data_IF_679572839715
#
_entry.id   IF_679572839715
#
_cell.length_a   1.000
_cell.length_b   1.000
_cell.length_c   1.000
_cell.angle_alpha   90.00
_cell.angle_beta   90.00
_cell.angle_gamma   90.00
#
_symmetry.space_group_name_H-M   'P 1'
#
loop_
_entity.id
_entity.type
_entity.pdbx_description
1 polymer ?
#
# COMPACT_ATOMS: atom_id res chain seq x y z
N UNK A 1 -42.18 1.55 -56.71
CA UNK A 1 -41.15 2.25 -55.10
C UNK A 1 -41.10 1.57 -54.08
N UNK A 2 -40.71 0.04 -54.00
CA UNK A 2 -40.33 -0.60 -52.97
C UNK A 2 -38.56 -0.36 -52.67
N UNK A 3 -38.21 0.02 -51.24
CA UNK A 3 -36.82 0.54 -50.35
C UNK A 3 -36.74 -0.93 -49.99
N UNK A 4 -35.52 -1.56 -49.80
CA UNK A 4 -34.81 -2.91 -49.17
C UNK A 4 -33.39 -2.51 -48.50
N UNK A 5 -33.48 -2.02 -47.54
CA UNK A 5 -31.67 -1.25 -46.65
C UNK A 5 -31.28 -3.04 -46.47
N UNK A 6 -30.87 -3.42 -46.85
CA UNK A 6 -29.73 -4.42 -46.55
C UNK A 6 -28.46 -3.87 -46.16
N UNK A 7 -28.65 -3.71 -44.56
CA UNK A 7 -27.49 -3.52 -43.43
C UNK A 7 -26.96 -4.81 -43.00
N UNK A 8 -25.68 -4.51 -43.79
CA UNK A 8 -24.39 -6.04 -43.75
C UNK A 8 -23.11 -5.03 -42.68
N UNK A 9 -24.15 -5.25 -41.45
CA UNK A 9 -22.43 -4.60 -40.72
C UNK A 9 -21.64 -5.84 -40.16
N UNK A 10 -20.31 -5.75 -41.11
CA UNK A 10 -19.28 -6.57 -41.29
C UNK A 10 -18.64 -6.67 -39.48
N UNK A 11 -18.96 -7.54 -38.44
CA UNK A 11 -18.81 -7.40 -37.58
C UNK A 11 -16.92 -7.46 -37.58
N UNK A 12 -16.64 -6.33 -36.21
CA UNK A 12 -15.99 -5.96 -35.73
C UNK A 12 -15.07 -7.29 -35.13
N UNK A 13 -13.91 -7.93 -35.98
CA UNK A 13 -12.70 -8.82 -35.74
C UNK A 13 -12.22 -8.55 -33.96
N UNK A 14 -13.55 -8.77 -33.15
CA UNK A 14 -12.15 -8.42 -31.72
C UNK A 14 -11.35 -10.10 -31.84
N UNK A 15 -10.38 -10.39 -32.34
CA UNK A 15 -9.64 -11.59 -32.22
C UNK A 15 -9.56 -11.13 -30.29
N UNK A 16 -10.42 -12.17 -29.56
CA UNK A 16 -10.38 -12.60 -28.24
C UNK A 16 -9.23 -12.57 -28.06
N UNK A 17 -8.25 -11.60 -27.10
CA UNK A 17 -7.55 -12.20 -26.41
C UNK A 17 -7.67 -12.34 -25.42
N UNK A 18 -7.91 -14.33 -25.61
CA UNK A 18 -8.02 -15.18 -24.10
C UNK A 18 -6.34 -15.80 -24.38
N UNK A 19 -5.95 -16.17 -22.73
CA UNK A 19 -5.02 -16.76 -22.69
C UNK A 19 -3.88 -15.87 -22.25
N UNK A 20 -3.98 -14.68 -21.71
CA UNK A 20 -3.22 -14.41 -20.34
C UNK A 20 -3.86 -15.88 -19.49
N UNK A 21 -3.40 -16.69 -19.02
CA UNK A 21 -3.09 -18.14 -18.67
C UNK A 21 -3.04 -17.38 -17.10
N UNK A 22 -4.63 -16.91 -16.54
CA UNK A 22 -5.07 -16.93 -15.67
C UNK A 22 -5.58 -18.14 -14.73
N UNK A 23 -4.47 -18.75 -14.30
CA UNK A 23 -4.28 -19.66 -13.03
C UNK A 23 -4.03 -19.46 -11.75
N UNK A 24 -5.55 -18.74 -11.40
CA UNK A 24 -5.93 -18.75 -10.02
C UNK A 24 -6.26 -19.93 -9.47
N UNK A 25 -4.64 -20.70 -8.95
CA UNK A 25 -4.85 -21.39 -7.90
C UNK A 25 -6.04 -20.83 -7.02
N UNK A 26 -6.77 -22.20 -7.00
CA UNK A 26 -7.61 -21.75 -5.94
C UNK A 26 -7.43 -21.50 -4.70
N UNK A 27 -7.70 -20.51 -3.95
CA UNK A 27 -7.64 -20.01 -2.30
C UNK A 27 -7.63 -20.87 -1.61
N UNK A 28 -6.35 -21.49 -1.16
CA UNK A 28 -6.35 -22.38 -0.12
C UNK A 28 -6.37 -21.49 1.28
N UNK A 29 -7.40 -20.62 1.66
CA UNK A 29 -7.95 -19.97 2.77
C UNK A 29 -8.06 -20.97 3.82
N UNK A 30 -8.26 -22.18 3.61
CA UNK A 30 -8.38 -23.15 4.58
C UNK A 30 -7.65 -23.48 5.72
N UNK A 31 -6.33 -23.08 6.37
CA UNK A 31 -5.61 -23.39 7.00
C UNK A 31 -5.90 -22.02 8.14
N UNK A 32 -6.00 -22.76 9.46
CA UNK A 32 -6.12 -21.73 10.68
C UNK A 32 -5.09 -20.95 10.71
N UNK A 33 -3.51 -20.06 9.85
CA UNK A 33 -2.53 -19.39 10.02
C UNK A 33 -2.60 -18.93 8.57
N UNK A 34 -4.16 -18.48 8.19
CA UNK A 34 -4.07 -17.67 6.99
C UNK A 34 -4.07 -16.10 7.11
N UNK A 35 -2.86 -15.47 6.72
CA UNK A 35 -2.69 -14.11 6.95
C UNK A 35 -3.33 -13.43 6.05
N UNK A 36 -3.92 -11.91 6.13
CA UNK A 36 -4.45 -11.29 5.41
C UNK A 36 -3.45 -10.92 4.27
N UNK A 37 -3.75 -11.70 3.06
CA UNK A 37 -3.19 -11.37 1.58
C UNK A 37 -4.10 -10.14 0.96
N UNK A 38 -3.28 -9.07 0.19
CA UNK A 38 -3.32 -8.11 -0.14
C UNK A 38 -2.64 -6.75 -0.58
N UNK A 39 -2.80 -5.49 -0.94
CA UNK A 39 -2.00 -4.27 -0.38
C UNK A 39 -1.98 -4.63 0.55
N UNK A 40 -0.78 -3.54 1.28
CA UNK A 40 -0.90 -3.18 2.59
C UNK A 40 -1.15 -4.30 3.94
N UNK A 41 -1.23 -5.52 3.64
CA UNK A 41 -1.27 -6.38 4.54
C UNK A 41 0.02 -6.95 4.92
N UNK A 42 0.89 -6.81 4.88
CA UNK A 42 1.98 -7.04 5.42
C UNK A 42 2.78 -6.03 6.24
N UNK A 43 2.39 -5.04 6.39
CA UNK A 43 2.53 -3.86 6.96
C UNK A 43 2.28 -3.91 8.07
N UNK A 44 3.30 -3.87 9.58
CA UNK A 44 2.59 -3.66 10.94
C UNK A 44 2.22 -1.98 11.10
N UNK A 45 1.70 -1.72 10.25
CA UNK A 45 1.24 -0.33 10.89
C UNK A 45 0.19 0.27 9.77
N UNK A 46 -0.93 0.50 10.34
CA UNK A 46 -2.17 0.67 9.03
C UNK A 46 -1.84 2.01 8.02
N UNK A 47 -2.14 2.52 7.10
CA UNK A 47 -1.72 3.22 6.26
C UNK A 47 -2.94 4.06 5.93
N UNK A 48 -4.38 3.08 5.92
CA UNK A 48 -5.31 3.92 5.87
C UNK A 48 -5.66 4.55 7.23
N UNK A 49 -5.74 4.66 8.13
CA UNK A 49 -6.04 5.54 9.26
C UNK A 49 -6.12 6.80 8.75
N UNK A 50 -6.92 7.58 9.77
CA UNK A 50 -6.91 8.86 9.44
C UNK A 50 -6.27 9.69 9.94
N UNK A 51 -5.64 9.54 10.73
CA UNK A 51 -4.11 9.92 11.29
C UNK A 51 -2.96 9.51 11.16
N UNK A 52 -2.65 8.35 10.13
CA UNK A 52 -1.45 8.19 9.32
C UNK A 52 -0.63 9.06 9.48
N UNK A 53 -1.04 10.42 8.58
CA UNK A 53 -0.30 11.52 8.32
C UNK A 53 0.47 11.81 9.65
N UNK A 54 -0.39 12.41 10.87
CA UNK A 54 0.44 12.38 11.87
C UNK A 54 1.40 11.98 12.25
N UNK A 55 0.95 10.55 12.65
CA UNK A 55 1.52 9.78 13.02
C UNK A 55 2.93 9.04 12.66
N UNK A 56 2.95 8.84 10.85
CA UNK A 56 4.42 8.69 10.26
C UNK A 56 4.90 10.23 9.83
N UNK A 57 4.83 11.61 10.38
CA UNK A 57 5.85 12.56 10.44
C UNK A 57 5.84 12.24 11.70
N UNK A 58 4.98 12.29 12.59
CA UNK A 58 5.47 12.09 14.35
C UNK A 58 6.83 11.04 14.79
N UNK A 59 6.62 9.65 14.09
CA UNK A 59 7.34 8.69 13.92
C UNK A 59 8.76 9.38 13.28
N UNK A 60 8.53 9.57 12.24
CA UNK A 60 9.97 10.47 11.63
C UNK A 60 10.82 11.79 11.95
N UNK A 61 9.54 12.65 12.57
CA UNK A 61 10.38 13.61 13.38
C UNK A 61 11.34 13.43 14.75
N UNK A 62 10.37 12.31 15.37
CA UNK A 62 10.90 12.05 16.90
C UNK A 62 12.13 11.10 16.45
N UNK A 63 12.26 10.38 15.35
CA UNK A 63 13.47 9.41 15.06
C UNK A 63 15.33 10.59 14.57
N UNK A 64 14.30 11.32 14.02
CA UNK A 64 15.39 12.24 13.68
C UNK A 64 15.35 13.71 14.72
N UNK A 65 14.84 14.03 15.49
CA UNK A 65 15.58 14.57 16.72
C UNK A 65 16.01 14.05 17.44
N UNK A 66 15.56 13.23 18.06
CA UNK A 66 16.55 11.80 19.02
C UNK A 66 17.47 11.95 19.39
N UNK A 67 18.69 11.93 18.01
CA UNK A 67 19.99 12.59 18.64
C UNK A 67 20.52 13.87 19.29
N UNK A 68 19.43 14.70 18.71
CA UNK A 68 19.77 16.43 18.98
C UNK A 68 19.59 16.18 20.62
N UNK A 69 18.25 16.02 21.22
CA UNK A 69 17.85 15.63 22.11
C UNK A 69 18.55 15.14 22.92
N UNK A 70 18.90 14.16 22.52
CA UNK A 70 20.11 13.41 23.61
C UNK A 70 21.12 14.42 23.60
N UNK A 71 21.75 14.85 22.97
CA UNK A 71 23.04 15.87 22.98
C UNK A 71 22.90 17.03 24.32
N UNK A 72 21.89 17.93 23.70
CA UNK A 72 20.99 18.71 24.37
C UNK A 72 21.16 18.11 26.32
N UNK A 73 21.07 17.02 26.63
CA UNK A 73 20.56 16.64 27.24
C UNK A 73 22.02 16.47 28.04
N UNK A 74 23.09 15.36 27.31
CA UNK A 74 24.54 14.87 27.92
C UNK A 74 25.11 16.66 28.03
N UNK A 75 25.30 17.54 27.37
CA UNK A 75 25.30 18.45 27.48
C UNK A 75 24.93 19.27 28.72
N UNK A 76 23.85 19.77 28.59
CA UNK A 76 23.14 19.81 29.95
C UNK A 76 23.82 18.64 31.41
N UNK A 77 24.12 17.30 31.24
CA UNK A 77 24.58 16.52 31.97
C UNK A 77 26.05 16.95 32.58
N UNK A 78 26.74 17.37 31.22
CA UNK A 78 27.97 17.50 31.93
C UNK A 78 28.54 19.04 32.79
N UNK A 79 27.22 20.04 32.33
CA UNK A 79 27.56 21.55 33.13
C UNK A 79 27.00 21.24 34.47
N UNK A 80 25.76 19.91 34.69
CA UNK A 80 25.80 19.77 36.39
C UNK A 80 26.84 19.47 36.84
N UNK A 81 28.17 19.19 36.40
CA UNK A 81 29.01 17.82 36.72
C UNK A 81 30.22 19.05 37.21
N UNK A 82 30.40 20.32 36.60
CA UNK A 82 31.17 21.14 37.07
C UNK A 82 30.87 21.16 38.66
N UNK A 83 31.69 21.61 40.07
CA UNK A 83 31.28 21.64 40.93
C UNK A 83 31.22 23.37 41.11
#
# INVERSE_FOLDING_TARGET
MSQMFSRAATRTTTTLVSRRAFHATRARMSSPYHYPEGPYTNLPFNPHSKWFGIGYWGFMATGFLAPFGIAVVAVYQTYKSDP
#
